data_IF_296707252920
#
_entry.id   IF_296707252920
#
_cell.length_a   1.000
_cell.length_b   1.000
_cell.length_c   1.000
_cell.angle_alpha   90.00
_cell.angle_beta   90.00
_cell.angle_gamma   90.00
#
_symmetry.space_group_name_H-M   'P 1'
#
loop_
_entity.id
_entity.type
_entity.pdbx_description
1 polymer ?
#
# COMPACT_ATOMS: atom_id res chain seq x y z
N UNK A 1 7.91 3.36 -23.56
CA UNK A 1 6.85 3.85 -22.67
C UNK A 1 6.77 2.51 -22.24
N UNK A 2 7.12 2.28 -20.69
CA UNK A 2 6.32 1.30 -19.32
C UNK A 2 5.68 1.94 -18.95
N UNK A 3 4.94 2.35 -18.80
CA UNK A 3 3.76 2.72 -17.87
C UNK A 3 2.83 1.54 -17.78
N UNK A 4 3.74 0.80 -16.51
CA UNK A 4 2.79 -0.53 -15.89
C UNK A 4 1.77 0.42 -14.85
N UNK A 5 0.88 1.00 -15.26
CA UNK A 5 0.03 2.21 -14.72
C UNK A 5 -1.38 0.85 -14.27
N UNK A 6 -1.26 -0.53 -13.65
CA UNK A 6 -2.09 -1.48 -13.57
C UNK A 6 -2.95 -0.84 -11.97
N UNK A 7 -4.44 0.11 -12.47
CA UNK A 7 -5.46 0.52 -11.67
C UNK A 7 -6.16 -0.80 -11.14
N UNK A 8 -5.60 -1.50 -10.16
CA UNK A 8 -6.60 -2.37 -9.53
C UNK A 8 -7.89 -1.73 -8.74
N UNK A 9 -9.06 -2.15 -8.86
CA UNK A 9 -10.45 -2.11 -8.76
C UNK A 9 -10.65 -3.10 -7.80
N UNK A 10 -10.09 -2.50 -6.52
CA UNK A 10 -10.30 -3.58 -5.50
C UNK A 10 -11.95 -3.42 -4.55
N UNK A 11 -12.53 -4.22 -4.85
CA UNK A 11 -13.95 -4.71 -3.81
C UNK A 11 -13.77 -4.92 -3.23
N UNK A 12 -13.99 -4.04 -1.43
CA UNK A 12 -13.50 -4.68 0.05
C UNK A 12 -14.95 -4.87 0.70
N UNK A 13 -15.94 -6.86 -0.14
CA UNK A 13 -17.22 -6.93 0.33
C UNK A 13 -16.99 -6.62 1.52
N UNK A 14 -18.42 -6.22 2.30
CA UNK A 14 -18.47 -6.65 4.26
C UNK A 14 -18.52 -8.04 4.14
N UNK A 15 -17.96 -9.03 5.33
CA UNK A 15 -18.17 -9.89 5.49
C UNK A 15 -18.73 -10.34 6.59
N UNK A 16 -20.50 -9.80 6.22
CA UNK A 16 -21.27 -10.42 6.66
C UNK A 16 -21.99 -9.92 8.51
N UNK A 17 -22.62 -9.15 8.83
CA UNK A 17 -23.28 -8.93 9.45
C UNK A 17 -23.51 -9.78 10.76
N UNK A 18 -22.42 -10.04 11.79
CA UNK A 18 -22.53 -10.13 13.41
C UNK A 18 -21.70 -9.23 14.18
N UNK A 19 -21.94 -8.09 14.41
CA UNK A 19 -21.45 -7.81 15.68
C UNK A 19 -19.87 -6.80 15.34
N UNK A 20 -19.40 -6.73 14.37
CA UNK A 20 -18.60 -5.93 13.68
C UNK A 20 -17.85 -6.12 12.36
N UNK A 21 -17.91 -5.32 10.85
CA UNK A 21 -17.38 -5.15 10.19
C UNK A 21 -16.34 -5.27 10.15
N UNK A 22 -15.95 -6.41 10.09
CA UNK A 22 -14.05 -6.92 9.72
C UNK A 22 -13.66 -6.83 8.32
N UNK A 23 -13.30 -6.41 7.82
CA UNK A 23 -12.67 -5.86 6.66
C UNK A 23 -11.17 -6.98 6.75
N UNK A 24 -11.71 -7.87 5.95
CA UNK A 24 -10.38 -8.44 6.15
C UNK A 24 -9.49 -8.13 4.83
N UNK A 25 -8.50 -7.90 5.30
CA UNK A 25 -7.16 -7.46 3.99
C UNK A 25 -7.10 -8.19 2.69
N UNK A 26 -7.16 -7.03 2.27
CA UNK A 26 -6.84 -7.78 0.84
C UNK A 26 -5.40 -8.17 0.00
N UNK A 27 -5.23 -9.37 0.11
CA UNK A 27 -3.98 -9.81 -0.07
C UNK A 27 -3.51 -9.99 -1.73
N UNK A 28 -2.21 -8.23 -2.02
CA UNK A 28 -1.71 -8.48 -3.34
C UNK A 28 -0.70 -8.06 -3.33
N UNK A 29 0.06 -8.81 -3.93
CA UNK A 29 1.84 -8.48 -4.42
C UNK A 29 2.26 -6.78 -4.53
N UNK A 30 3.28 -6.51 -3.92
CA UNK A 30 3.22 -5.00 -4.45
C UNK A 30 4.68 -5.21 -5.56
N UNK A 31 4.61 -4.67 -6.41
CA UNK A 31 5.63 -4.41 -7.51
C UNK A 31 6.60 -3.46 -7.05
N UNK A 32 7.59 -3.93 -6.91
CA UNK A 32 9.21 -2.73 -6.51
C UNK A 32 10.18 -3.51 -7.04
N UNK A 33 10.29 -2.19 -7.84
CA UNK A 33 12.09 -2.21 -8.77
C UNK A 33 12.95 -1.13 -8.37
N UNK A 34 14.51 -2.22 -7.89
CA UNK A 34 15.36 -1.41 -7.37
C UNK A 34 15.52 -0.50 -8.31
N UNK A 35 15.81 0.90 -8.12
CA UNK A 35 16.04 1.99 -8.43
C UNK A 35 15.49 2.51 -9.96
N UNK A 36 14.02 2.14 -9.74
CA UNK A 36 12.92 2.80 -10.42
C UNK A 36 11.85 3.55 -9.84
N UNK A 37 10.71 4.48 -10.00
CA UNK A 37 10.09 4.67 -9.32
C UNK A 37 9.21 3.91 -9.33
N UNK A 38 8.60 4.04 -7.89
CA UNK A 38 7.06 3.26 -7.62
C UNK A 38 5.82 4.31 -7.79
N UNK A 39 5.25 3.94 -8.15
CA UNK A 39 3.53 4.55 -8.64
C UNK A 39 2.69 3.59 -8.52
N UNK A 40 2.40 3.05 -7.49
CA UNK A 40 0.86 1.80 -7.11
C UNK A 40 -0.27 2.67 -7.05
N UNK A 41 -1.39 2.31 -7.62
CA UNK A 41 -2.64 3.18 -7.42
C UNK A 41 -3.72 2.36 -7.29
N UNK A 42 -4.66 2.23 -6.33
CA UNK A 42 -5.92 1.32 -6.42
C UNK A 42 -6.82 2.77 -5.38
N UNK A 43 -7.93 2.05 -5.45
CA UNK A 43 -9.14 2.42 -5.27
C UNK A 43 -9.90 1.87 -4.29
N UNK A 44 -10.31 2.13 -3.31
CA UNK A 44 -11.23 1.90 -1.68
C UNK A 44 -12.63 2.25 -2.12
N UNK A 45 -13.25 0.65 -2.18
CA UNK A 45 -14.79 0.69 -2.40
C UNK A 45 -15.65 0.30 -1.58
N UNK A 46 -16.60 0.45 -1.15
CA UNK A 46 -17.58 -0.35 -0.22
C UNK A 46 -18.85 -0.80 -1.37
N UNK A 47 -19.62 -1.49 -1.38
CA UNK A 47 -20.37 -2.29 -2.36
C UNK A 47 -20.36 -1.31 -3.67
N UNK A 48 -19.10 -1.24 -4.19
CA UNK A 48 -19.28 -0.30 -5.07
C UNK A 48 -19.02 1.29 -5.24
N UNK A 49 -19.24 1.56 -3.85
CA UNK A 49 -18.95 3.32 -4.06
C UNK A 49 -17.52 3.81 -2.82
N UNK A 50 -16.84 4.57 -3.85
CA UNK A 50 -15.63 5.14 -3.24
C UNK A 50 -16.08 5.89 -1.51
N UNK A 51 -14.81 5.36 -0.94
CA UNK A 51 -14.47 5.51 0.30
C UNK A 51 -14.37 7.39 0.22
N UNK A 52 -14.74 8.28 1.61
CA UNK A 52 -14.23 9.38 1.02
C UNK A 52 -12.72 9.74 1.82
N UNK A 53 -11.55 9.62 1.89
CA UNK A 53 -10.29 9.38 2.20
C UNK A 53 -10.19 10.77 2.95
N UNK A 54 -11.00 11.67 3.10
CA UNK A 54 -10.80 13.24 3.42
C UNK A 54 -10.34 13.60 4.97
N UNK A 55 -10.65 12.43 6.04
CA UNK A 55 -10.80 12.48 7.37
C UNK A 55 -9.91 10.88 7.26
N UNK A 56 -9.03 10.32 6.81
CA UNK A 56 -7.99 9.47 6.71
C UNK A 56 -6.54 9.96 7.17
N UNK A 57 -5.79 9.33 7.97
CA UNK A 57 -4.15 9.07 7.54
C UNK A 57 -4.01 7.91 7.10
N UNK A 58 -2.70 7.72 6.46
CA UNK A 58 -2.28 6.44 6.00
C UNK A 58 -1.14 5.72 5.88
N UNK A 59 -0.68 4.92 6.74
CA UNK A 59 0.66 4.39 6.21
C UNK A 59 1.20 2.96 6.02
N UNK A 60 2.09 2.98 5.55
CA UNK A 60 2.81 1.32 4.49
C UNK A 60 3.81 0.88 4.84
N UNK A 61 4.20 -0.46 4.91
CA UNK A 61 5.73 -0.38 5.17
C UNK A 61 6.23 -2.24 4.33
N UNK A 62 7.19 -1.96 4.23
CA UNK A 62 7.98 -3.08 3.47
C UNK A 62 8.65 -3.29 4.43
N UNK A 63 8.86 -5.00 4.69
CA UNK A 63 10.21 -5.32 5.59
C UNK A 63 10.33 -7.01 5.37
N UNK A 64 11.20 -7.56 5.25
CA UNK A 64 11.50 -8.65 4.99
C UNK A 64 11.14 -9.77 5.25
N UNK A 65 9.91 -9.81 6.23
CA UNK A 65 9.78 -10.96 6.97
C UNK A 65 8.32 -9.90 8.03
N UNK A 66 7.13 -10.73 8.21
CA UNK A 66 6.33 -10.61 9.09
C UNK A 66 7.00 -9.93 10.80
N UNK A 67 7.51 -10.44 10.90
CA UNK A 67 8.68 -10.17 12.46
C UNK A 67 9.91 -9.64 12.41
N UNK A 68 9.98 -8.79 11.06
CA UNK A 68 11.22 -8.09 10.50
C UNK A 68 11.48 -6.92 11.56
N UNK A 69 11.79 -6.40 11.93
CA UNK A 69 11.99 -5.07 13.06
C UNK A 69 12.44 -4.07 12.12
N UNK A 70 13.07 -4.24 11.32
CA UNK A 70 13.81 -3.21 9.98
C UNK A 70 12.82 -2.55 9.06
N UNK A 71 12.16 -1.58 8.85
CA UNK A 71 11.41 -0.78 7.72
C UNK A 71 12.36 -0.92 6.46
N UNK A 72 12.11 -1.79 5.39
CA UNK A 72 12.72 -1.24 4.14
C UNK A 72 12.06 0.09 3.63
N UNK A 73 10.89 0.00 3.10
CA UNK A 73 9.95 1.40 2.87
C UNK A 73 9.40 1.53 4.51
N UNK A 74 9.35 3.02 4.61
CA UNK A 74 8.29 3.77 5.69
C UNK A 74 7.78 4.36 4.22
N UNK A 75 6.20 4.62 4.48
CA UNK A 75 5.65 5.18 3.75
C UNK A 75 4.58 6.08 4.33
N UNK A 76 4.05 7.23 4.16
CA UNK A 76 2.91 7.93 4.92
C UNK A 76 2.30 8.80 4.40
N UNK A 77 1.26 9.22 4.51
CA UNK A 77 0.02 10.44 4.14
C UNK A 77 1.00 11.64 4.74
N UNK A 78 1.56 11.74 5.79
CA UNK A 78 2.03 12.89 6.58
C UNK A 78 3.18 13.07 5.65
N UNK A 79 4.46 12.10 5.37
CA UNK A 79 5.51 12.15 4.49
C UNK A 79 5.38 12.48 2.56
N UNK A 80 3.88 12.77 2.49
CA UNK A 80 3.89 12.94 1.21
C UNK A 80 3.99 11.42 0.05
N UNK A 81 4.47 10.19 0.48
CA UNK A 81 4.92 9.22 0.22
C UNK A 81 3.42 8.27 -0.09
N UNK A 82 2.41 8.84 0.56
CA UNK A 82 0.90 8.00 0.08
C UNK A 82 0.04 9.56 -0.06
N UNK A 83 -0.77 9.59 -1.67
CA UNK A 83 -1.27 10.62 -1.78
C UNK A 83 -2.99 9.79 -1.58
N UNK A 84 -3.52 10.42 -1.02
CA UNK A 84 -5.21 10.14 -0.50
C UNK A 84 -6.09 11.36 -1.97
N UNK A 85 -7.18 10.99 -2.52
CA UNK A 85 -7.53 11.23 -3.36
C UNK A 85 -8.95 11.80 -2.57
N UNK A 86 -9.19 12.25 -1.38
CA UNK A 86 -10.54 12.16 -0.81
C UNK A 86 -11.70 11.79 -1.46
N UNK A 87 -12.56 12.08 -1.85
CA UNK A 87 -13.62 11.01 -2.81
C UNK A 87 -13.67 10.61 -3.52
N UNK A 88 -12.42 10.74 -4.09
CA UNK A 88 -12.12 9.68 -5.49
C UNK A 88 -12.13 8.04 -4.50
N UNK A 89 -11.60 8.19 -3.90
CA UNK A 89 -11.45 6.90 -2.52
C UNK A 89 -9.58 6.29 -3.50
N UNK A 90 -9.14 7.19 -4.36
CA UNK A 90 -8.19 6.41 -4.29
C UNK A 90 -6.62 6.95 -3.49
N UNK A 91 -6.20 5.77 -3.66
CA UNK A 91 -4.25 5.94 -2.83
C UNK A 91 -3.79 5.79 -3.73
N UNK A 92 -2.52 5.99 -3.85
CA UNK A 92 -1.38 6.19 -4.65
C UNK A 92 0.15 6.07 -3.48
N UNK A 93 0.57 4.93 -3.77
CA UNK A 93 1.60 4.45 -2.86
C UNK A 93 3.25 5.26 -3.95
N UNK A 94 3.46 6.24 -3.44
CA UNK A 94 4.94 6.85 -4.18
C UNK A 94 6.38 6.35 -3.00
N UNK A 95 7.12 6.30 -4.19
CA UNK A 95 8.44 6.55 -3.81
C UNK A 95 9.51 6.61 -5.00
N UNK A 96 10.74 7.68 -4.94
CA UNK A 96 11.50 7.64 -6.03
C UNK A 96 12.28 6.29 -6.38
N UNK A 97 13.00 6.82 -7.64
CA UNK A 97 13.84 5.93 -8.23
C UNK A 97 15.60 5.90 -7.20
N UNK A 98 15.35 7.16 -6.56
CA UNK A 98 16.50 7.50 -5.90
C UNK A 98 16.06 6.74 -4.25
N UNK A 99 15.13 6.79 -3.91
CA UNK A 99 14.98 6.21 -2.44
C UNK A 99 14.74 4.27 -2.79
N UNK A 100 14.42 3.62 -3.93
CA UNK A 100 13.69 2.54 -3.95
C UNK A 100 15.58 1.67 -4.52
N UNK A 101 16.46 2.90 -5.26
CA UNK A 101 17.81 2.37 -5.21
C UNK A 101 18.71 2.15 -3.90
N UNK A 102 18.42 2.87 -2.79
CA UNK A 102 18.98 2.62 -1.08
C UNK A 102 18.41 1.34 -0.45
N UNK A 103 17.59 0.63 -1.13
CA UNK A 103 17.03 -0.70 -0.77
C UNK A 103 18.22 -1.67 -0.14
N UNK A 104 17.95 -2.11 0.90
CA UNK A 104 18.76 -3.15 1.24
C UNK A 104 18.13 -4.30 1.67
N UNK A 105 18.56 -5.70 2.30
CA UNK A 105 18.44 -6.63 2.68
C UNK A 105 16.70 -7.01 2.20
N UNK A 106 16.34 -6.81 1.52
CA UNK A 106 15.17 -7.61 0.64
C UNK A 106 15.51 -8.33 -0.62
N UNK A 107 15.44 -9.18 -0.89
CA UNK A 107 15.63 -10.09 -2.08
C UNK A 107 14.45 -10.60 -3.08
N UNK A 108 14.60 -10.88 -4.49
CA UNK A 108 13.41 -11.42 -5.11
C UNK A 108 13.18 -12.49 -4.47
N UNK A 109 11.41 -12.02 -4.09
CA UNK A 109 10.59 -13.56 -3.96
C UNK A 109 10.77 -13.37 -2.14
N UNK A 110 11.42 -12.09 -1.09
CA UNK A 110 11.47 -11.97 -0.25
C UNK A 110 10.35 -10.96 0.07
N UNK A 111 10.05 -10.53 1.66
CA UNK A 111 9.56 -9.54 1.98
C UNK A 111 8.06 -9.55 1.93
N UNK A 112 7.38 -9.11 2.82
CA UNK A 112 6.44 -8.45 3.56
C UNK A 112 5.75 -7.17 3.19
N UNK A 113 4.59 -7.10 2.97
CA UNK A 113 4.02 -5.30 3.31
C UNK A 113 2.68 -5.33 3.95
N UNK A 114 2.46 -4.13 3.94
CA UNK A 114 0.82 -3.34 3.87
C UNK A 114 0.95 -2.05 4.15
N UNK A 115 -0.86 -2.14 4.13
CA UNK A 115 -1.08 -0.21 3.88
C UNK A 115 -2.30 -0.12 5.29
N UNK A 116 -2.55 0.38 5.92
CA UNK A 116 -3.36 0.91 7.09
C UNK A 116 -3.87 2.27 6.89
N UNK A 117 -4.96 2.30 7.06
CA UNK A 117 -5.61 3.56 7.40
C UNK A 117 -6.45 4.30 8.32
N UNK A 118 -5.60 4.98 9.25
CA UNK A 118 -6.75 5.45 10.35
C UNK A 118 -7.23 7.02 10.38
N UNK A 119 -8.47 6.80 11.18
CA UNK A 119 -9.48 7.73 10.85
C UNK A 119 -9.31 8.66 12.04
N UNK A 120 -9.39 9.79 11.56
CA UNK A 120 -8.71 11.38 12.41
C UNK A 120 -9.29 11.44 13.42
N UNK A 121 -10.55 11.18 13.53
CA UNK A 121 -11.96 11.45 14.31
C UNK A 121 -11.40 10.35 15.62
N UNK A 122 -11.70 9.44 15.23
CA UNK A 122 -11.95 8.00 16.88
C UNK A 122 -10.38 7.23 16.50
N UNK A 123 -9.33 7.81 15.74
CA UNK A 123 -8.22 6.61 15.55
C UNK A 123 -8.38 5.39 15.27
N UNK A 124 -9.60 4.73 15.13
CA UNK A 124 -9.99 3.42 13.88
C UNK A 124 -8.82 3.49 12.50
N UNK A 125 -8.34 2.36 12.98
CA UNK A 125 -7.32 1.51 11.99
C UNK A 125 -8.11 0.40 11.47
N UNK A 126 -7.92 0.57 10.20
CA UNK A 126 -8.01 -0.13 9.13
C UNK A 126 -7.12 -0.72 8.62
N UNK A 127 -6.53 -2.27 8.44
CA UNK A 127 -6.00 -2.66 7.69
C UNK A 127 -6.70 -2.73 6.53
N UNK A 128 -5.84 -2.27 4.93
CA UNK A 128 -6.85 -2.61 3.47
C UNK A 128 -6.18 -3.53 3.06
N UNK A 129 -4.91 -3.77 3.14
CA UNK A 129 -3.92 -4.66 1.97
C UNK A 129 -3.20 -4.47 2.06
N UNK A 130 -2.34 -5.84 2.12
CA UNK A 130 -0.83 -6.30 2.03
C UNK A 130 -0.64 -7.78 1.50
N UNK A 131 0.43 -8.22 2.01
CA UNK A 131 0.82 -9.16 0.93
C UNK A 131 2.56 -9.58 0.83
N UNK A 132 3.14 -10.35 -0.03
CA UNK A 132 4.02 -10.42 -0.29
C UNK A 132 4.85 -8.94 -1.21
N UNK A 133 6.12 -9.24 -1.46
CA UNK A 133 6.55 -7.89 -2.52
C UNK A 133 7.30 -8.82 -3.45
N UNK A 134 6.54 -8.14 -4.77
CA UNK A 134 7.54 -9.02 -6.18
C UNK A 134 8.96 -8.22 -6.15
N UNK A 135 9.78 -8.38 -5.60
CA UNK A 135 10.74 -7.19 -5.81
C UNK A 135 11.73 -7.64 -6.93
N UNK A 136 11.97 -6.94 -7.82
CA UNK A 136 13.14 -7.21 -8.86
C UNK A 136 14.16 -5.77 -8.94
N UNK A 137 15.06 -6.40 -8.63
CA UNK A 137 16.95 -5.72 -8.43
C UNK A 137 16.99 -5.37 -9.89
N UNK A 138 17.59 -4.37 -10.37
CA UNK A 138 18.02 -3.74 -12.12
C UNK A 138 19.04 -4.34 -12.31
N UNK A 139 19.27 -4.59 -13.43
CA UNK A 139 20.61 -5.47 -13.80
C UNK A 139 21.61 -4.22 -14.37
N UNK A 140 20.77 -3.33 -14.86
CA UNK A 140 21.33 -2.33 -15.79
C UNK A 140 22.12 -1.24 -15.13
N UNK A 141 22.49 -1.01 -13.69
CA UNK A 141 22.82 -0.09 -12.86
C UNK A 141 23.62 -0.75 -11.22
#
# INVERSE_FOLDING_TARGET
>A
VYACGIVASINFMDEGTIGGNMITPVVYPLPLVQGADLDFSFTWKIDGVAVDLSLYTAEAQVRNGIDGENKILDLSSAGSTIILGGATGKITLVATAAVTNLITGLETGDGVWDIELTLISSGHVTNLMGGPVDFTRQVTK
#
